data_IF_557979857018
#
_entry.id   IF_557979857018
#
_cell.length_a   1.000
_cell.length_b   1.000
_cell.length_c   1.000
_cell.angle_alpha   90.00
_cell.angle_beta   90.00
_cell.angle_gamma   90.00
#
_symmetry.space_group_name_H-M   'P 1'
#
loop_
_entity.id
_entity.type
_entity.pdbx_description
1 polymer ?
#
# COMPACT_ATOMS: atom_id res chain seq x y z
N UNK A 1 -1.26 -16.09 3.46
CA UNK A 1 -1.29 -15.44 4.47
C UNK A 1 0.15 -15.58 5.19
N UNK A 2 0.77 -14.55 5.65
CA UNK A 2 2.12 -14.34 6.61
C UNK A 2 1.76 -13.75 8.00
N UNK A 3 2.16 -14.44 8.59
CA UNK A 3 2.37 -13.91 10.54
C UNK A 3 3.18 -13.06 10.64
N UNK A 4 1.96 -12.41 11.58
CA UNK A 4 2.55 -10.73 12.06
C UNK A 4 2.19 -9.49 10.64
N UNK A 5 1.35 -10.27 9.44
CA UNK A 5 1.19 -8.77 8.83
C UNK A 5 -0.20 -8.74 9.32
N UNK A 6 -0.67 -7.50 9.00
CA UNK A 6 -1.87 -6.42 9.02
C UNK A 6 -3.05 -7.02 8.36
N UNK A 7 -2.56 -7.49 7.39
CA UNK A 7 -3.92 -8.30 6.33
C UNK A 7 -3.31 -9.45 5.57
N UNK A 8 -4.03 -9.83 4.60
CA UNK A 8 -3.44 -11.23 3.82
C UNK A 8 -2.88 -10.31 2.89
N UNK A 9 -1.45 -10.98 2.63
CA UNK A 9 -0.52 -10.37 0.98
C UNK A 9 -1.76 -10.86 0.29
N UNK A 10 -1.75 -10.52 -0.97
CA UNK A 10 -2.65 -11.45 -2.14
C UNK A 10 -1.67 -11.16 -3.48
N UNK A 11 -1.92 -11.96 -3.87
CA UNK A 11 -0.86 -12.23 -5.83
C UNK A 11 -2.04 -12.54 -6.68
N UNK A 12 -1.75 -11.80 -7.83
CA UNK A 12 -2.46 -11.99 -8.61
C UNK A 12 -1.64 -11.66 -10.20
N UNK A 13 -2.26 -13.23 -10.51
CA UNK A 13 -1.33 -12.81 -12.43
C UNK A 13 -2.37 -13.17 -13.07
N UNK A 14 -2.20 -11.85 -13.87
CA UNK A 14 -2.73 -11.44 -15.45
C UNK A 14 -1.93 -12.61 -16.12
N UNK A 15 -2.40 -13.76 -16.82
CA UNK A 15 -1.69 -14.46 -17.31
C UNK A 15 -1.81 -13.62 -18.96
N UNK A 16 -2.82 -13.14 -19.27
CA UNK A 16 -2.94 -12.27 -20.56
C UNK A 16 -2.16 -11.08 -20.87
N UNK A 17 -1.93 -10.53 -19.86
CA UNK A 17 -1.72 -9.17 -19.96
C UNK A 17 0.01 -9.20 -19.73
N UNK A 18 0.68 -10.87 -19.16
CA UNK A 18 1.91 -10.72 -18.25
C UNK A 18 2.08 -9.58 -16.87
N UNK A 19 1.13 -9.42 -16.70
CA UNK A 19 1.47 -8.54 -15.41
C UNK A 19 1.04 -9.11 -13.90
N UNK A 20 1.76 -9.12 -12.79
CA UNK A 20 1.41 -9.48 -11.36
C UNK A 20 1.16 -8.59 -10.62
N UNK A 21 0.15 -8.45 -10.07
CA UNK A 21 -0.36 -7.62 -8.73
C UNK A 21 0.10 -7.72 -7.66
N UNK A 22 0.91 -7.20 -6.76
CA UNK A 22 0.68 -7.91 -4.81
C UNK A 22 0.11 -6.93 -4.44
N UNK A 23 -0.72 -7.29 -3.60
CA UNK A 23 -1.98 -6.21 -2.88
C UNK A 23 -1.97 -6.72 -1.69
N UNK A 24 -1.92 -5.56 0.01
CA UNK A 24 -2.55 -6.11 0.85
C UNK A 24 -3.94 -5.42 0.99
N UNK A 25 -4.53 -5.58 2.07
CA UNK A 25 -5.57 -4.81 2.96
C UNK A 25 -5.19 -4.45 4.38
N UNK A 26 -5.41 -2.85 4.51
CA UNK A 26 -4.56 -2.38 5.87
C UNK A 26 -6.10 -1.70 6.27
N UNK A 27 -6.59 -2.69 7.68
CA UNK A 27 -7.83 -1.58 8.23
C UNK A 27 -7.67 -0.44 8.72
N UNK A 28 -8.52 0.39 8.66
CA UNK A 28 -7.91 1.88 9.26
C UNK A 28 -8.61 1.40 11.37
N UNK A 29 -6.96 1.50 11.48
CA UNK A 29 -6.98 1.34 13.10
C UNK A 29 -7.66 2.65 13.98
N UNK A 30 -7.90 3.64 13.45
CA UNK A 30 -7.86 4.92 14.45
C UNK A 30 -8.87 5.10 13.87
N UNK A 31 -9.78 5.78 14.70
CA UNK A 31 -10.79 6.74 15.00
C UNK A 31 -10.26 8.17 14.54
N UNK A 32 -10.85 9.36 13.49
CA UNK A 32 -10.18 10.39 13.68
C UNK A 32 -10.97 11.16 12.03
N UNK A 33 -11.02 12.35 12.09
CA UNK A 33 -10.72 13.04 10.47
C UNK A 33 -10.42 12.27 9.63
N UNK A 34 -10.81 12.04 8.72
CA UNK A 34 -11.01 11.19 7.31
C UNK A 34 -9.87 11.39 6.42
N UNK A 35 -8.91 12.89 5.98
CA UNK A 35 -7.73 13.62 6.00
C UNK A 35 -7.03 13.15 6.96
N UNK A 36 -7.00 12.85 8.13
CA UNK A 36 -6.00 12.87 8.74
C UNK A 36 -5.55 11.65 9.16
N UNK A 37 -6.51 10.05 8.42
CA UNK A 37 -5.93 9.03 8.38
C UNK A 37 -5.20 8.87 7.01
N UNK A 38 -5.47 9.38 6.30
CA UNK A 38 -4.59 9.21 4.96
C UNK A 38 -3.41 10.12 5.48
N UNK A 39 -3.21 11.61 5.54
CA UNK A 39 -1.96 11.89 6.09
C UNK A 39 -0.81 10.72 6.89
N UNK A 40 -1.65 10.07 7.74
CA UNK A 40 -1.23 9.34 8.47
C UNK A 40 -0.43 7.55 8.00
N UNK A 41 -1.11 7.43 6.94
CA UNK A 41 -0.78 6.14 6.23
C UNK A 41 0.46 6.49 5.29
N UNK A 42 0.08 7.66 4.39
CA UNK A 42 1.21 8.60 3.63
C UNK A 42 2.40 8.70 4.12
N UNK A 43 2.57 9.26 5.23
CA UNK A 43 3.71 9.06 6.27
C UNK A 43 4.31 8.20 6.30
N UNK A 44 3.42 6.89 6.83
CA UNK A 44 3.84 5.67 7.20
C UNK A 44 5.05 5.02 5.97
N UNK A 45 4.34 5.59 4.82
CA UNK A 45 4.44 5.07 3.36
C UNK A 45 6.12 5.20 2.90
N UNK A 46 6.67 6.71 3.56
CA UNK A 46 7.08 7.70 3.39
C UNK A 46 8.62 7.19 2.06
N UNK A 47 9.02 5.91 2.61
CA UNK A 47 9.72 5.28 1.99
C UNK A 47 9.50 4.41 0.90
N UNK A 48 8.28 4.06 0.62
CA UNK A 48 7.41 2.96 -0.33
C UNK A 48 7.53 3.82 -1.41
N UNK A 49 7.60 2.62 -2.35
CA UNK A 49 7.81 3.13 -3.90
C UNK A 49 6.49 4.16 -4.72
N UNK A 50 7.27 5.18 -5.13
CA UNK A 50 6.37 5.84 -5.84
C UNK A 50 4.93 5.54 -6.74
N UNK A 51 5.59 4.18 -7.32
CA UNK A 51 4.33 4.02 -8.00
C UNK A 51 3.24 2.58 -7.64
N UNK A 52 3.20 2.92 -6.07
CA UNK A 52 2.39 1.83 -4.91
C UNK A 52 1.13 2.59 -5.06
N UNK A 53 -0.05 2.39 -5.47
CA UNK A 53 -1.33 2.37 -5.92
C UNK A 53 -1.57 2.07 -4.58
N UNK A 54 -2.38 3.13 -3.81
CA UNK A 54 -3.43 3.16 -2.85
C UNK A 54 -4.90 3.77 -3.29
N UNK A 55 -5.82 2.27 -3.07
CA UNK A 55 -7.13 2.74 -3.06
C UNK A 55 -7.85 2.70 -1.38
N UNK A 56 -8.69 3.60 -1.19
CA UNK A 56 -9.33 3.78 -0.55
C UNK A 56 -10.62 2.95 -0.17
N UNK A 57 -10.69 2.13 0.81
CA UNK A 57 -11.37 0.94 0.94
C UNK A 57 -12.70 1.72 1.87
N UNK A 58 -14.30 1.83 1.47
CA UNK A 58 -15.32 2.78 2.35
C UNK A 58 -15.96 1.42 2.28
N UNK A 59 -17.06 1.75 3.39
CA UNK A 59 -18.28 0.87 3.54
C UNK A 59 -19.75 1.36 2.65
N UNK A 60 -19.90 0.07 1.72
CA UNK A 60 -20.79 0.54 0.60
C UNK A 60 -20.12 -0.54 -0.45
N UNK A 61 -20.96 -0.10 -1.61
CA UNK A 61 -21.15 -0.67 -2.98
C UNK A 61 -19.78 0.02 -3.73
N UNK A 62 -19.00 -0.20 -4.40
CA UNK A 62 -17.99 0.43 -5.16
C UNK A 62 -16.41 0.61 -4.76
N UNK A 63 -14.97 0.65 -5.92
CA UNK A 63 -14.18 0.97 -5.56
C UNK A 63 -14.28 2.42 -4.73
N UNK A 64 -13.18 2.85 -3.87
CA UNK A 64 -13.30 4.18 -3.32
C UNK A 64 -11.78 4.94 -4.21
N UNK A 65 -11.96 6.10 -4.14
CA UNK A 65 -10.56 6.65 -4.50
C UNK A 65 -9.50 5.70 -4.70
N UNK A 66 -8.52 6.19 -5.71
CA UNK A 66 -7.47 5.55 -5.58
C UNK A 66 -6.24 6.65 -6.14
N UNK A 67 -4.88 6.42 -6.23
CA UNK A 67 -3.98 7.07 -6.75
C UNK A 67 -2.53 6.57 -6.32
N UNK A 68 -1.63 7.14 -7.05
CA UNK A 68 -0.53 6.63 -6.68
C UNK A 68 0.72 7.46 -5.79
N UNK A 69 1.28 6.60 -4.68
CA UNK A 69 1.73 7.54 -3.43
C UNK A 69 2.68 8.18 -4.74
N UNK A 70 3.56 8.70 -5.81
CA UNK A 70 3.47 9.68 -6.33
C UNK A 70 2.85 11.21 -6.12
N UNK A 71 1.70 10.97 -6.47
CA UNK A 71 0.60 11.53 -6.59
C UNK A 71 -0.07 12.51 -5.01
N UNK A 72 -0.37 10.87 -4.25
CA UNK A 72 -0.72 11.67 -3.16
C UNK A 72 0.56 12.32 -1.86
N UNK A 73 1.77 11.99 -1.90
CA UNK A 73 2.48 13.04 -1.27
C UNK A 73 2.29 14.47 -1.38
N UNK A 74 2.51 15.39 -2.34
CA UNK A 74 1.85 16.88 -2.26
C UNK A 74 0.36 16.39 -2.17
N UNK A 75 -0.67 15.81 -2.71
CA UNK A 75 -1.87 15.65 -2.48
C UNK A 75 -2.92 14.65 -2.15
N UNK A 76 -2.66 14.56 -0.32
CA UNK A 76 -3.13 13.82 0.09
C UNK A 76 -5.05 13.46 -0.08
N UNK A 77 -5.24 14.48 0.17
CA UNK A 77 -6.83 14.48 0.13
C UNK A 77 -7.11 14.15 -1.04
N UNK A 78 -6.58 13.46 -2.25
CA UNK A 78 -7.45 13.11 -3.63
C UNK A 78 -8.04 12.08 -3.25
N UNK A 79 -7.22 10.93 -2.18
CA UNK A 79 -8.11 9.30 -2.14
C UNK A 79 -9.40 9.56 -0.93
N UNK A 80 -9.52 10.94 -0.44
CA UNK A 80 -11.00 11.10 0.48
C UNK A 80 -11.91 10.60 -0.01
N UNK A 81 -12.74 10.07 0.58
CA UNK A 81 -14.33 10.15 -0.40
C UNK A 81 -15.03 11.31 0.22
N UNK A 82 -15.41 11.42 -1.47
CA UNK A 82 -15.93 13.04 -1.47
C UNK A 82 -17.19 13.00 -1.39
N UNK A 83 -18.18 12.22 -0.70
CA UNK A 83 -19.49 11.59 -0.73
C UNK A 83 -19.68 11.41 0.91
N UNK A 84 -18.43 11.63 1.86
CA UNK A 84 -18.34 11.17 3.06
C UNK A 84 -18.25 9.98 3.50
N UNK A 85 -18.22 8.91 2.34
CA UNK A 85 -18.16 7.56 3.07
C UNK A 85 -17.52 6.87 4.00
N UNK A 86 -17.46 6.13 5.08
CA UNK A 86 -16.87 5.72 6.03
C UNK A 86 -15.81 4.93 5.68
N UNK A 87 -14.58 5.52 5.65
CA UNK A 87 -12.88 4.47 5.25
C UNK A 87 -13.18 3.36 6.60
N UNK A 88 -12.84 2.07 5.72
CA UNK A 88 -13.12 1.22 6.16
C UNK A 88 -11.24 0.83 6.44
N UNK A 89 -10.69 0.60 5.51
CA UNK A 89 -8.91 0.99 5.21
C UNK A 89 -8.82 1.11 4.22
N UNK A 90 -7.23 0.51 3.52
CA UNK A 90 -6.41 1.25 2.52
C UNK A 90 -6.21 -0.47 1.74
N UNK A 91 -6.05 -0.53 0.14
CA UNK A 91 -5.34 -1.60 -0.57
C UNK A 91 -4.51 -0.99 -0.88
N UNK A 92 -3.22 -1.46 -0.41
CA UNK A 92 -2.04 -1.14 -1.24
C UNK A 92 -1.97 -2.09 -2.52
N UNK A 93 -1.22 -1.78 -3.58
CA UNK A 93 -0.80 -2.63 -4.45
C UNK A 93 0.14 -1.94 -5.81
N UNK A 94 1.18 -3.05 -5.37
CA UNK A 94 1.71 -2.51 -6.88
C UNK A 94 2.17 -3.98 -7.81
N UNK A 95 2.40 -3.02 -9.03
CA UNK A 95 2.51 -4.03 -10.27
C UNK A 95 3.50 -4.53 -10.67
N UNK A 96 3.91 -5.51 -11.36
CA UNK A 96 4.95 -5.85 -11.91
C UNK A 96 4.97 -6.71 -13.29
N UNK A 97 5.51 -6.35 -14.21
CA UNK A 97 5.65 -7.46 -15.37
C UNK A 97 6.33 -9.06 -15.33
N UNK A 98 5.66 -9.68 -15.63
CA UNK A 98 6.05 -11.35 -16.10
C UNK A 98 7.15 -11.54 -16.63
N UNK A 99 8.20 -11.56 -16.53
CA UNK A 99 9.32 -11.27 -17.20
C UNK A 99 9.24 -12.01 -18.24
N UNK A 100 9.66 -11.41 -19.67
CA UNK A 100 9.99 -12.79 -20.79
C UNK A 100 11.45 -13.39 -20.74
N UNK A 101 12.08 -14.07 -20.25
CA UNK A 101 13.28 -14.48 -20.20
C UNK A 101 13.00 -16.04 -20.97
N UNK A 102 14.31 -15.56 -21.88
CA UNK A 102 14.52 -16.97 -23.00
C UNK A 102 14.98 -17.97 -22.12
N UNK A 103 14.24 -18.62 -21.96
CA UNK A 103 14.53 -19.80 -21.63
C UNK A 103 12.92 -21.13 -20.84
N UNK A 104 12.75 -21.73 -20.14
CA UNK A 104 11.84 -22.74 -20.01
C UNK A 104 10.29 -21.56 -19.39
N UNK A 105 9.51 -21.28 -19.85
CA UNK A 105 8.48 -20.25 -19.95
C UNK A 105 8.22 -20.33 -17.74
N UNK A 106 7.78 -21.20 -17.38
CA UNK A 106 7.90 -21.45 -16.11
C UNK A 106 8.90 -20.83 -15.13
N UNK A 107 10.04 -21.22 -15.32
CA UNK A 107 10.99 -20.29 -14.37
C UNK A 107 11.07 -18.83 -14.18
N UNK A 108 10.56 -18.57 -15.71
CA UNK A 108 10.13 -17.18 -15.53
C UNK A 108 9.26 -16.89 -14.24
N UNK A 109 8.34 -17.05 -14.63
CA UNK A 109 6.66 -17.00 -13.95
C UNK A 109 7.45 -16.73 -12.32
N UNK A 110 7.70 -18.20 -11.65
CA UNK A 110 7.97 -18.69 -10.54
C UNK A 110 9.08 -17.38 -10.11
N UNK A 111 10.04 -17.19 -10.54
CA UNK A 111 11.03 -15.75 -10.10
C UNK A 111 10.33 -14.51 -10.43
N UNK A 112 9.55 -14.28 -11.34
CA UNK A 112 8.98 -12.98 -11.38
C UNK A 112 7.76 -12.86 -10.17
N UNK A 113 7.09 -13.62 -9.50
CA UNK A 113 6.26 -13.96 -8.36
C UNK A 113 6.85 -13.79 -6.94
N UNK A 114 8.40 -14.93 -6.94
CA UNK A 114 8.90 -14.88 -5.55
C UNK A 114 9.51 -13.12 -5.87
N UNK A 115 10.35 -12.65 -6.46
CA UNK A 115 11.00 -11.08 -6.30
C UNK A 115 9.39 -10.20 -6.61
N UNK A 116 8.31 -10.23 -6.51
CA UNK A 116 7.10 -9.41 -6.39
C UNK A 116 6.71 -9.47 -4.88
N UNK A 117 6.80 -10.86 -4.59
CA UNK A 117 6.05 -10.58 -3.17
C UNK A 117 7.61 -10.52 -2.27
N UNK A 118 8.84 -10.40 -2.82
CA UNK A 118 10.16 -10.04 -1.86
C UNK A 118 9.99 -8.38 -1.64
N UNK A 119 10.11 -8.12 -3.28
CA UNK A 119 9.33 -6.48 -3.31
C UNK A 119 8.84 -5.90 -2.51
N UNK A 120 7.36 -6.78 -2.37
CA UNK A 120 6.42 -5.72 -1.88
C UNK A 120 5.88 -5.69 -0.53
N UNK A 121 6.71 -7.25 0.05
CA UNK A 121 7.16 -7.65 1.51
C UNK A 121 8.02 -6.43 2.26
N UNK A 122 8.71 -6.30 1.61
CA UNK A 122 10.07 -5.24 2.05
C UNK A 122 9.86 -3.91 1.47
N UNK A 123 9.45 -3.54 0.96
CA UNK A 123 9.18 -2.48 0.47
C UNK A 123 8.14 -1.52 0.95
N UNK A 124 6.81 -2.53 1.04
CA UNK A 124 5.10 -1.91 1.47
C UNK A 124 4.88 -2.33 3.44
N UNK A 125 4.82 -3.37 2.96
CA UNK A 125 4.29 -4.23 4.10
C UNK A 125 5.04 -3.89 5.71
N UNK A 126 6.43 -4.12 5.29
CA UNK A 126 7.10 -3.82 6.70
C UNK A 126 7.22 -1.94 6.96
N UNK A 127 6.62 -1.31 6.44
CA UNK A 127 6.34 0.25 6.55
C UNK A 127 5.34 0.56 7.32
N UNK A 128 4.44 -0.57 7.13
CA UNK A 128 2.98 -0.12 7.38
C UNK A 128 3.07 -0.58 9.07
N UNK A 129 3.77 -1.89 9.08
CA UNK A 129 4.00 -2.61 10.49
C UNK A 129 4.80 -2.13 11.60
N UNK A 130 5.79 -0.95 10.86
CA UNK A 130 6.96 -0.39 11.62
C UNK A 130 5.85 0.74 12.71
N UNK A 131 6.38 0.62 14.06
CA UNK A 131 5.82 1.14 15.10
C UNK A 131 5.60 3.23 14.66
N UNK A 132 5.05 3.57 14.63
CA UNK A 132 4.92 4.89 14.13
C UNK A 132 5.55 5.87 14.91
N UNK A 133 6.57 6.70 13.78
CA UNK A 133 7.99 7.62 14.88
C UNK A 133 6.99 8.19 15.42
N UNK A 134 7.73 8.12 17.25
CA UNK A 134 7.56 8.50 17.85
C UNK A 134 7.97 10.30 17.66
N UNK A 135 7.01 10.94 18.06
CA UNK A 135 7.44 12.32 17.86
C UNK A 135 7.78 12.44 19.35
N UNK A 136 9.81 12.63 19.15
CA UNK A 136 10.61 13.27 20.06
C UNK A 136 9.74 14.55 20.44
N UNK A 137 9.31 14.94 21.43
CA UNK A 137 8.92 16.19 22.06
C UNK A 137 10.11 17.11 22.12
N UNK A 138 10.24 17.79 21.45
CA UNK A 138 11.47 19.01 21.62
C UNK A 138 10.75 19.18 23.03
N UNK A 139 12.09 19.50 23.98
CA UNK A 139 12.57 20.15 25.02
C UNK A 139 12.37 21.11 24.65
N UNK A 140 11.45 22.62 25.01
CA UNK A 140 11.48 23.72 25.18
C UNK A 140 13.23 23.88 26.32
N UNK A 141 13.81 24.39 25.63
CA UNK A 141 14.76 24.80 26.88
C UNK A 141 14.20 26.01 27.43
N UNK A 142 13.63 26.03 28.83
CA UNK A 142 13.41 27.19 29.67
C UNK A 142 14.82 27.86 29.90
N UNK A 143 14.79 29.09 29.68
CA UNK A 143 16.10 30.30 30.11
C UNK A 143 15.16 31.73 29.49
#
# INVERSE_FOLDING_TARGET
RIEGTPGVLAITADLRTGKLRTSIEVPSAEPGYPLSRVKRLIRRLAEAPADLHIETLVDGPGAGPRGTLERLRPEPADIVPKDGAQITGFRLSLFKGMGSGRGSAETGFIRSVDEAVDRFHAQVVAQVEAPAPRRSRSEEPTG
#
